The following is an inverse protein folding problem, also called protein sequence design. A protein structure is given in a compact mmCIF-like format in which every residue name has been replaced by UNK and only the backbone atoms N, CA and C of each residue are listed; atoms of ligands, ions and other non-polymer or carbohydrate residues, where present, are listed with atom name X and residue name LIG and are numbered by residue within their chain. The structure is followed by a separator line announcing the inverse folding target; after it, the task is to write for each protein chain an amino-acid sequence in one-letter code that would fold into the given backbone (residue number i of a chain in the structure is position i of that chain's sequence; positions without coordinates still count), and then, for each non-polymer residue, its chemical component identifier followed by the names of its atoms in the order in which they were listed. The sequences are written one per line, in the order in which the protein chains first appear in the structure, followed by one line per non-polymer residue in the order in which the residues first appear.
data_IF_512770328270
#
_entry.id   IF_512770328270
#
_cell.length_a   1.000
_cell.length_b   1.000
_cell.length_c   1.000
_cell.angle_alpha   90.00
_cell.angle_beta   90.00
_cell.angle_gamma   90.00
#
_symmetry.space_group_name_H-M   'P 1'
#
loop_
_entity.id
_entity.type
_entity.pdbx_description
1 polymer ?
#
# COMPACT_ATOMS: atom_id res chain seq x y z
N UNK A 1 10.68 29.82 -32.01
CA UNK A 1 9.98 29.82 -30.52
C UNK A 1 10.76 28.57 -29.77
N UNK A 2 11.10 28.82 -29.12
CA UNK A 2 11.80 27.95 -27.66
C UNK A 2 10.86 27.53 -26.89
N UNK A 3 10.87 26.42 -26.60
CA UNK A 3 10.08 25.72 -25.76
C UNK A 3 9.89 26.34 -24.25
N UNK A 4 8.17 26.45 -24.58
CA UNK A 4 7.29 27.24 -22.86
C UNK A 4 6.71 25.91 -22.29
N UNK A 5 7.18 24.08 -22.58
CA UNK A 5 6.72 23.35 -21.71
C UNK A 5 7.23 22.87 -20.39
N UNK A 6 8.07 23.54 -19.38
CA UNK A 6 9.33 23.19 -18.48
C UNK A 6 9.14 23.79 -17.32
N UNK A 7 7.73 24.16 -16.97
CA UNK A 7 7.29 24.51 -15.73
C UNK A 7 5.73 24.41 -14.88
N UNK A 8 5.37 23.39 -14.98
CA UNK A 8 4.15 23.15 -14.60
C UNK A 8 4.28 22.78 -13.28
N UNK A 9 3.83 23.44 -11.96
CA UNK A 9 3.86 22.62 -10.80
C UNK A 9 3.39 21.44 -10.58
N UNK A 10 3.82 20.85 -9.75
CA UNK A 10 3.60 19.43 -9.29
C UNK A 10 2.00 18.97 -8.95
N UNK A 11 1.40 20.15 -8.47
CA UNK A 11 -0.10 20.17 -8.32
C UNK A 11 -1.07 20.35 -9.95
N UNK A 12 -0.79 20.67 -10.48
CA UNK A 12 -1.11 21.15 -12.01
C UNK A 12 -0.43 19.20 -12.97
N UNK A 13 0.27 18.55 -12.23
CA UNK A 13 0.59 17.76 -12.98
C UNK A 13 -0.46 16.64 -12.58
N UNK A 14 -0.63 16.60 -11.32
CA UNK A 14 -1.18 15.93 -10.41
C UNK A 14 -2.67 15.89 -11.01
N UNK A 15 -3.20 17.35 -10.83
CA UNK A 15 -4.69 17.01 -11.40
C UNK A 15 -4.67 16.76 -12.89
N UNK A 16 -3.64 16.87 -13.92
CA UNK A 16 -4.01 16.46 -14.86
C UNK A 16 -4.01 14.62 -15.15
N UNK A 17 -2.69 14.02 -14.47
CA UNK A 17 -3.06 12.33 -14.14
C UNK A 17 -4.45 12.21 -13.76
N UNK A 18 -5.11 12.88 -12.78
CA UNK A 18 -6.13 12.48 -11.84
C UNK A 18 -7.48 12.67 -13.18
N UNK A 19 -7.61 13.47 -14.10
CA UNK A 19 -8.30 13.36 -15.31
C UNK A 19 -8.38 12.62 -15.73
N UNK A 20 -7.21 12.07 -16.04
CA UNK A 20 -6.72 10.69 -17.23
C UNK A 20 -6.78 9.33 -16.28
N UNK A 21 -6.77 9.40 -14.81
CA UNK A 21 -7.04 8.00 -14.08
C UNK A 21 -7.75 7.16 -15.05
N UNK A 22 -9.29 7.01 -15.70
CA UNK A 22 -10.54 6.63 -15.84
C UNK A 22 -10.11 5.45 -17.28
N UNK A 23 -9.00 6.50 -17.79
CA UNK A 23 -8.35 6.12 -19.24
C UNK A 23 -7.12 5.23 -19.07
N UNK A 24 -6.29 5.40 -17.96
CA UNK A 24 -4.90 5.17 -17.81
C UNK A 24 -4.94 3.87 -17.12
N UNK A 25 -5.97 3.96 -16.07
CA UNK A 25 -6.43 2.35 -15.11
C UNK A 25 -7.35 1.74 -15.50
N UNK A 26 -7.17 0.25 -15.26
CA UNK A 26 -8.49 -0.59 -15.04
C UNK A 26 -9.37 -0.44 -13.63
N UNK A 27 -8.33 -0.38 -12.84
CA UNK A 27 -8.68 -0.05 -11.12
C UNK A 27 -7.18 0.54 -10.92
N UNK A 28 -7.90 1.17 -9.34
CA UNK A 28 -6.93 2.47 -8.68
C UNK A 28 -7.71 2.44 -7.21
N UNK A 29 -6.93 2.24 -6.63
CA UNK A 29 -7.35 2.75 -4.29
C UNK A 29 -6.41 3.33 -4.51
N UNK A 30 -7.34 5.02 -3.93
CA UNK A 30 -5.99 5.48 -2.47
C UNK A 30 -6.72 4.92 -1.54
N UNK A 31 -5.61 4.85 -0.52
CA UNK A 31 -5.59 4.94 0.74
C UNK A 31 -4.69 5.48 1.68
N UNK A 32 -5.44 6.85 2.61
CA UNK A 32 -4.52 7.48 3.17
C UNK A 32 -4.03 6.96 4.58
N UNK A 33 -2.66 6.62 4.64
CA UNK A 33 -2.00 5.95 6.25
C UNK A 33 -2.16 6.68 7.30
N UNK A 34 -2.20 6.98 8.09
CA UNK A 34 -1.64 7.41 9.28
C UNK A 34 -0.39 8.09 9.47
N UNK A 35 0.63 7.05 9.23
CA UNK A 35 2.10 6.66 9.33
C UNK A 35 2.55 7.23 8.21
N UNK A 36 3.30 7.29 7.14
CA UNK A 36 4.26 7.43 6.37
C UNK A 36 4.67 5.83 6.14
N UNK A 37 4.42 5.31 4.92
CA UNK A 37 5.29 3.61 4.95
C UNK A 37 6.69 3.39 4.25
N UNK A 38 7.33 3.91 4.36
CA UNK A 38 9.09 3.30 3.94
C UNK A 38 8.69 2.02 3.05
N UNK A 39 8.29 1.10 3.54
CA UNK A 39 8.22 -0.29 2.53
C UNK A 39 7.09 -0.79 2.97
N UNK A 40 6.53 -1.37 1.62
CA UNK A 40 5.60 -1.89 0.91
C UNK A 40 6.18 -3.03 0.33
N UNK A 41 4.99 -4.21 0.61
CA UNK A 41 5.56 -5.30 0.13
C UNK A 41 3.67 -6.69 0.12
N UNK A 42 3.82 -6.65 -1.43
CA UNK A 42 2.79 -7.95 -1.78
C UNK A 42 2.75 -9.20 -1.14
N UNK A 43 2.02 -9.72 -0.36
CA UNK A 43 1.88 -10.86 -0.27
C UNK A 43 1.29 -11.95 -0.74
N UNK A 44 0.43 -13.21 -0.70
CA UNK A 44 0.23 -14.55 -1.00
C UNK A 44 -1.41 -13.73 -1.30
N UNK A 45 -1.73 -14.17 -2.56
CA UNK A 45 -3.11 -14.03 -2.88
C UNK A 45 -4.09 -14.96 -1.91
N UNK A 46 -5.44 -14.51 -1.54
CA UNK A 46 -6.26 -15.05 -0.37
C UNK A 46 -7.42 -15.70 -0.92
N UNK A 47 -7.63 -14.97 -1.49
CA UNK A 47 -9.25 -15.30 -1.75
C UNK A 47 -9.16 -15.21 -4.00
N UNK A 48 -9.85 -15.66 -4.76
CA UNK A 48 -9.60 -15.47 -6.13
C UNK A 48 -11.67 -15.55 -6.17
N UNK A 49 -12.05 -14.71 -6.69
CA UNK A 49 -13.63 -14.75 -7.10
C UNK A 49 -13.72 -14.56 -8.41
N UNK A 50 -14.64 -14.65 -8.59
CA UNK A 50 -15.12 -13.86 -10.16
C UNK A 50 -15.17 -12.70 -9.97
N UNK A 51 -15.56 -11.77 -9.74
CA UNK A 51 -15.14 -10.08 -9.65
C UNK A 51 -14.03 -9.48 -9.14
N UNK A 52 -13.84 -9.82 -8.02
CA UNK A 52 -12.30 -9.48 -7.32
C UNK A 52 -11.40 -10.29 -6.98
N UNK A 53 -10.50 -10.12 -5.83
CA UNK A 53 -9.57 -11.16 -5.91
C UNK A 53 -8.66 -10.20 -4.46
N UNK A 54 -8.97 -11.17 -2.91
CA UNK A 54 -8.56 -10.55 -2.31
C UNK A 54 -6.79 -11.13 -1.85
N UNK A 55 -5.94 -10.00 -1.64
CA UNK A 55 -4.51 -10.20 -1.50
C UNK A 55 -3.91 -9.48 0.06
N UNK A 56 -2.87 -10.50 0.29
CA UNK A 56 -2.36 -9.33 1.51
C UNK A 56 -1.74 -8.64 1.08
N UNK A 57 -1.16 -7.16 1.61
CA UNK A 57 -0.26 -6.28 1.64
C UNK A 57 0.50 -5.98 3.15
N UNK A 58 1.34 -5.71 2.58
CA UNK A 58 2.67 -5.53 4.45
C UNK A 58 2.48 -3.86 3.85
N UNK A 59 3.02 -3.18 4.84
CA UNK A 59 3.09 -1.81 5.03
C UNK A 59 3.47 -1.50 6.25
N UNK A 60 4.99 -0.77 6.26
CA UNK A 60 5.51 0.22 7.65
C UNK A 60 4.71 0.89 7.90
N UNK A 61 4.77 1.40 8.95
CA UNK A 61 4.29 2.86 9.78
C UNK A 61 6.04 3.27 10.44
N UNK A 62 5.92 4.40 10.14
CA UNK A 62 7.07 5.14 10.45
C UNK A 62 6.11 6.18 11.27
N UNK A 63 6.69 6.38 12.80
CA UNK A 63 6.03 7.22 13.22
C UNK A 63 6.97 8.22 14.38
N UNK A 64 6.57 9.01 14.57
CA UNK A 64 7.51 9.94 15.36
C UNK A 64 8.58 10.07 16.75
N UNK A 65 8.69 8.53 17.08
CA UNK A 65 8.94 8.13 17.84
C UNK A 65 7.85 8.00 19.44
N UNK A 66 6.87 8.89 19.43
CA UNK A 66 5.57 8.73 20.72
C UNK A 66 5.22 7.69 20.35
N UNK A 67 4.98 6.65 19.67
CA UNK A 67 4.56 5.23 19.84
C UNK A 67 5.31 4.38 18.82
N UNK A 68 5.44 3.35 19.48
CA UNK A 68 6.31 2.18 18.23
C UNK A 68 5.93 2.43 17.06
N UNK A 69 6.95 2.18 16.16
CA UNK A 69 6.68 1.52 14.76
C UNK A 69 6.25 0.41 14.54
N UNK A 70 5.06 0.14 13.55
CA UNK A 70 4.46 -0.81 13.36
C UNK A 70 4.68 -1.54 12.00
N UNK A 71 4.28 -2.92 12.11
CA UNK A 71 4.26 -3.54 10.69
C UNK A 71 2.92 -3.47 10.68
N UNK A 72 2.17 -3.52 9.77
CA UNK A 72 0.96 -3.44 9.24
C UNK A 72 0.74 -4.60 8.20
N UNK A 73 -0.46 -5.41 8.35
CA UNK A 73 -0.69 -6.59 7.86
C UNK A 73 -2.14 -6.24 7.14
N UNK A 74 -2.62 -5.70 6.24
CA UNK A 74 -3.70 -5.68 5.19
C UNK A 74 -3.76 -6.33 3.99
N UNK A 75 -5.57 -6.71 3.96
CA UNK A 75 -6.04 -7.42 3.05
C UNK A 75 -6.48 -6.22 2.18
N UNK A 76 -6.44 -6.60 0.81
CA UNK A 76 -6.66 -5.58 -0.33
C UNK A 76 -7.54 -6.25 -0.93
N UNK A 77 -9.04 -6.08 -1.58
CA UNK A 77 -9.93 -6.04 -2.39
C UNK A 77 -9.67 -5.56 -3.71
N UNK A 78 -8.60 -5.97 -4.21
CA UNK A 78 -8.36 -5.95 -6.18
C UNK A 78 -10.04 -6.43 -6.54
N UNK A 79 -10.74 -5.40 -7.36
CA UNK A 79 -11.38 -5.48 -8.39
C UNK A 79 -11.00 -5.75 -9.86
N UNK A 80 -11.36 -6.58 -10.43
CA UNK A 80 -10.28 -7.25 -11.73
C UNK A 80 -10.98 -6.38 -12.79
N UNK A 81 -9.97 -6.31 -13.88
CA UNK A 81 -10.35 -5.26 -14.93
C UNK A 81 -11.89 -5.30 -15.58
N UNK A 82 -12.24 -4.33 -15.95
CA UNK A 82 -13.53 -4.12 -16.84
C UNK A 82 -14.45 -4.29 -15.65
N UNK A 83 -14.36 -4.60 -14.47
CA UNK A 83 -15.48 -4.33 -13.33
C UNK A 83 -15.75 -2.99 -12.30
N UNK A 84 -14.32 -2.81 -12.46
CA UNK A 84 -14.54 -1.20 -11.99
C UNK A 84 -14.97 -0.28 -12.81
N UNK A 85 -15.82 0.68 -12.04
CA UNK A 85 -16.34 2.10 -12.77
C UNK A 85 -15.58 2.94 -12.84
N UNK A 86 -15.57 3.51 -14.05
CA UNK A 86 -14.62 4.87 -14.28
C UNK A 86 -14.41 6.04 -13.72
N UNK A 87 -15.59 5.99 -13.04
CA UNK A 87 -16.35 7.24 -12.30
C UNK A 87 -15.57 6.86 -10.80
N UNK A 88 -15.93 5.63 -10.21
CA UNK A 88 -14.98 5.80 -9.22
C UNK A 88 -13.80 5.33 -8.94
N UNK A 89 -13.57 5.36 -10.00
CA UNK A 89 -11.91 4.99 -9.84
C UNK A 89 -11.22 6.37 -10.03
N UNK A 90 -12.45 7.69 -10.80
CA UNK A 90 -11.48 9.02 -10.72
C UNK A 90 -11.77 10.42 -9.50
N UNK A 91 -13.14 10.09 -9.34
CA UNK A 91 -13.29 10.57 -8.08
C UNK A 91 -13.20 10.52 -6.67
N UNK A 92 -12.06 9.50 -6.64
CA UNK A 92 -11.07 9.29 -4.93
C UNK A 92 -11.06 10.96 -4.17
N UNK A 93 -11.24 10.79 -3.00
CA UNK A 93 -10.54 11.47 -2.10
C UNK A 93 -9.28 11.42 -1.32
N UNK A 94 -8.31 11.95 -1.62
CA UNK A 94 -6.75 11.75 -0.80
C UNK A 94 -6.92 11.59 0.03
N UNK A 95 -7.86 12.22 0.57
CA UNK A 95 -7.34 11.88 2.53
C UNK A 95 -8.41 10.75 3.01
N UNK A 96 -9.08 10.77 2.74
CA UNK A 96 -10.23 8.66 2.50
C UNK A 96 -9.15 7.88 2.49
N UNK A 97 -10.00 6.75 3.57
CA UNK A 97 -9.21 5.92 3.63
C UNK A 97 -9.78 4.71 2.63
N UNK A 98 -9.29 4.02 1.82
CA UNK A 98 -9.79 2.63 0.91
C UNK A 98 -10.66 1.97 1.45
N UNK A 99 -11.75 1.56 0.79
CA UNK A 99 -13.13 0.43 1.50
C UNK A 99 -12.22 -0.94 0.92
N UNK A 100 -11.21 -0.41 -0.04
CA UNK A 100 -10.37 -1.93 -0.92
C UNK A 100 -9.68 -2.23 0.37
N UNK A 101 -9.05 -1.55 1.09
CA UNK A 101 -7.85 -1.96 2.04
C UNK A 101 -8.19 -2.12 3.37
N UNK A 102 -8.01 -3.09 4.14
CA UNK A 102 -8.68 -3.90 5.24
C UNK A 102 -7.04 -3.92 6.26
N UNK A 103 -7.08 -3.09 7.68
CA UNK A 103 -6.12 -3.78 7.61
C UNK A 103 -6.68 -5.04 8.85
N UNK A 104 -5.71 -6.10 8.57
CA UNK A 104 -6.40 -7.42 9.24
C UNK A 104 -5.04 -7.47 10.55
N UNK A 105 -3.67 -7.57 10.83
CA UNK A 105 -3.20 -7.20 12.04
C UNK A 105 -2.03 -6.39 12.01
N UNK A 106 -1.63 -6.02 13.26
CA UNK A 106 -0.17 -5.19 13.70
C UNK A 106 0.61 -5.32 14.48
N UNK A 107 1.58 -5.45 13.78
CA UNK A 107 3.07 -6.03 14.80
C UNK A 107 3.52 -4.49 15.18
N UNK A 108 4.11 -4.64 16.90
CA UNK A 108 4.68 -3.75 17.29
C UNK A 108 5.90 -3.82 16.54
N UNK A 109 6.64 -2.69 16.02
CA UNK A 109 8.17 -3.02 15.77
C UNK A 109 9.05 -1.91 16.65
N UNK A 110 10.43 -2.37 16.77
CA UNK A 110 11.28 -1.28 17.64
C UNK A 110 11.83 -0.43 17.00
N UNK A 111 11.63 -0.52 15.69
CA UNK A 111 12.79 0.55 14.59
C UNK A 111 11.69 0.66 13.33
N UNK A 112 12.44 1.92 12.66
CA UNK A 112 11.81 1.62 10.74
C UNK A 112 11.95 0.95 10.15
N UNK A 113 10.91 0.30 9.54
CA UNK A 113 11.11 -0.97 8.77
C UNK A 113 11.15 -0.53 7.37
N UNK A 114 12.34 -0.70 7.10
CA UNK A 114 12.59 -0.23 5.62
C UNK A 114 12.63 -1.25 4.23
N UNK A 115 12.54 -2.56 5.01
CA UNK A 115 12.34 -3.72 3.72
C UNK A 115 11.85 -5.05 4.34
N UNK A 116 10.75 -4.95 3.74
CA UNK A 116 10.04 -6.10 4.42
C UNK A 116 9.99 -7.14 2.96
N UNK A 117 10.37 -8.90 3.53
CA UNK A 117 10.47 -9.76 2.89
C UNK A 117 9.95 -10.97 3.81
N UNK A 118 8.67 -11.71 2.92
CA UNK A 118 7.80 -12.82 3.43
C UNK A 118 8.96 -14.08 2.59
N UNK A 119 8.99 -14.93 3.64
CA UNK A 119 9.88 -16.15 3.91
C UNK A 119 9.00 -17.23 2.29
N UNK A 120 9.89 -17.81 1.33
CA UNK A 120 8.88 -18.39 0.27
C UNK A 120 8.30 -19.82 0.49
N UNK A 121 9.14 -20.50 1.65
CA UNK A 121 8.86 -21.90 2.35
C UNK A 121 7.81 -21.64 3.09
N UNK A 122 7.86 -20.50 4.06
CA UNK A 122 6.58 -20.52 4.94
C UNK A 122 5.50 -19.05 4.78
N UNK A 123 4.61 -18.90 4.34
CA UNK A 123 4.00 -17.53 4.26
C UNK A 123 3.33 -16.93 5.96
N UNK A 124 4.05 -17.91 6.81
CA UNK A 124 3.74 -17.58 8.19
C UNK A 124 5.06 -16.56 8.31
N UNK A 125 5.69 -16.56 8.09
CA UNK A 125 7.52 -16.23 8.39
C UNK A 125 7.21 -14.67 7.75
N UNK A 126 7.84 -13.42 8.35
CA UNK A 126 8.06 -12.34 7.77
C UNK A 126 9.57 -11.58 8.23
N UNK A 127 10.34 -11.36 7.88
CA UNK A 127 11.50 -11.14 7.74
C UNK A 127 11.38 -9.54 7.78
N UNK A 128 11.77 -8.55 8.67
CA UNK A 128 11.98 -7.06 8.69
C UNK A 128 13.58 -6.26 8.79
N UNK A 129 13.59 -5.46 8.13
CA UNK A 129 15.22 -4.99 8.34
C UNK A 129 14.92 -3.33 8.79
N UNK A 130 15.12 -2.83 9.87
CA UNK A 130 15.75 -1.95 10.26
C UNK A 130 17.22 -1.22 9.94
N UNK A 131 17.46 0.11 10.84
CA UNK A 131 18.92 0.63 10.20
C UNK A 131 20.17 -0.09 11.38
N UNK A 132 19.26 -0.83 12.08
CA UNK A 132 20.62 -2.28 12.67
C UNK A 132 20.92 -3.15 11.72
N UNK A 133 22.39 -3.51 11.96
CA UNK A 133 22.79 -4.51 11.65
C UNK A 133 22.01 -5.90 11.38
N UNK A 134 20.95 -5.96 12.58
CA UNK A 134 20.23 -6.93 13.00
C UNK A 134 18.59 -7.11 12.07
N UNK A 135 18.84 -8.52 11.59
CA UNK A 135 17.25 -8.59 10.65
C UNK A 135 16.28 -9.15 11.77
N UNK A 136 15.41 -8.68 11.70
CA UNK A 136 14.21 -9.43 13.20
C UNK A 136 13.46 -10.25 11.80
N UNK A 137 13.21 -11.53 12.71
CA UNK A 137 12.17 -12.47 11.98
C UNK A 137 10.66 -12.71 13.02
N UNK A 138 10.08 -12.72 12.45
CA UNK A 138 8.21 -12.35 12.90
C UNK A 138 7.53 -13.54 12.33
N UNK A 139 6.94 -14.04 13.65
CA UNK A 139 5.62 -15.11 12.96
C UNK A 139 4.31 -14.47 12.80
N UNK A 140 3.64 -14.62 11.99
CA UNK A 140 1.95 -13.87 11.41
C UNK A 140 1.33 -14.55 12.30
N UNK A 141 1.50 -16.10 12.70
CA UNK A 141 0.60 -16.62 13.44
C UNK A 141 0.26 -16.89 15.12
N UNK A 142 1.33 -15.97 15.56
CA UNK A 142 1.24 -16.26 17.34
C UNK A 142 0.79 -14.78 17.95
N UNK A 143 0.43 -13.94 17.07
CA UNK A 143 -0.30 -12.48 17.69
C UNK A 143 -1.59 -12.28 17.18
#
# INVERSE_FOLDING_TARGET
MKEKSANRTVEERYSQWKSMVPVLYDWLANHNLVWPSLSCRWGPQIEQSTYKSKQRLYLSEQTDGSVPNTLVIANIEIVKARVASAEHISQFNEEARSPFVKKSKTILHPGEVNRIRELPKNSNIVATHTDSPDVRVQSKSII
#
